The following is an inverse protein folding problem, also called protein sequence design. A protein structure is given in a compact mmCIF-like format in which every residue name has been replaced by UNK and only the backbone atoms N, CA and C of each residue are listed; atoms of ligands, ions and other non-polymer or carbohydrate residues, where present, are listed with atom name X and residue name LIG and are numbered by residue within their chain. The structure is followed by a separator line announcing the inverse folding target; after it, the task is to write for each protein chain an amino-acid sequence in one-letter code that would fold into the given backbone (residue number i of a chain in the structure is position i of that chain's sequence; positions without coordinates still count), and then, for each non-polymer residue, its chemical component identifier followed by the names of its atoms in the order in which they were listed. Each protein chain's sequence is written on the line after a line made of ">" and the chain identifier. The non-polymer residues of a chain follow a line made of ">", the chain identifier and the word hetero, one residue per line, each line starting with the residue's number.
data_IF_343330392901
#
_entry.id   IF_343330392901
#
_cell.length_a   1.000
_cell.length_b   1.000
_cell.length_c   1.000
_cell.angle_alpha   90.00
_cell.angle_beta   90.00
_cell.angle_gamma   90.00
#
_symmetry.space_group_name_H-M   'P 1'
#
loop_
_entity.id
_entity.type
_entity.pdbx_description
1 polymer ?
#
# COMPACT_ATOMS: atom_id res chain seq x y z
N UNK A 1 -31.03 28.87 -8.01
CA UNK A 1 -30.49 27.91 -7.00
C UNK A 1 -30.98 26.41 -6.92
N UNK A 2 -32.40 26.01 -6.88
CA UNK A 2 -32.41 24.76 -6.78
C UNK A 2 -31.95 23.95 -7.72
N UNK A 3 -31.67 23.92 -8.79
CA UNK A 3 -30.98 22.87 -9.81
C UNK A 3 -29.58 22.84 -9.45
N UNK A 4 -28.76 23.84 -8.93
CA UNK A 4 -27.63 23.63 -8.34
C UNK A 4 -27.25 22.68 -7.48
N UNK A 5 -27.89 22.79 -6.09
CA UNK A 5 -27.94 21.61 -5.34
C UNK A 5 -28.21 20.20 -6.26
N UNK A 6 -29.02 20.89 -6.28
CA UNK A 6 -29.18 18.57 -6.95
C UNK A 6 -28.46 18.59 -8.33
N UNK A 7 -27.77 18.96 -9.06
CA UNK A 7 -26.46 18.19 -9.56
C UNK A 7 -25.16 17.86 -8.31
N UNK A 8 -24.92 18.53 -7.65
CA UNK A 8 -24.16 18.57 -6.11
C UNK A 8 -24.12 17.59 -5.90
N UNK A 9 -25.66 17.23 -5.39
CA UNK A 9 -26.08 16.13 -4.71
C UNK A 9 -25.92 14.57 -5.75
N UNK A 10 -26.23 14.67 -7.18
CA UNK A 10 -25.81 13.48 -8.13
C UNK A 10 -24.17 13.21 -8.08
N UNK A 11 -23.45 14.67 -7.78
CA UNK A 11 -21.63 14.31 -8.11
C UNK A 11 -21.91 13.45 -6.74
N UNK A 12 -22.29 13.77 -6.01
CA UNK A 12 -21.70 13.21 -4.71
C UNK A 12 -21.92 11.61 -4.36
N UNK A 13 -22.89 11.02 -4.93
CA UNK A 13 -23.80 9.87 -5.18
C UNK A 13 -22.67 8.99 -6.35
N UNK A 14 -22.51 10.12 -7.14
CA UNK A 14 -21.47 9.04 -8.60
C UNK A 14 -19.84 8.85 -7.67
N UNK A 15 -19.81 9.63 -6.60
CA UNK A 15 -18.29 10.03 -5.92
C UNK A 15 -18.53 8.52 -5.09
N UNK A 16 -19.55 8.13 -4.25
CA UNK A 16 -19.45 6.93 -3.49
C UNK A 16 -19.81 5.43 -4.44
N UNK A 17 -20.38 5.58 -5.78
CA UNK A 17 -20.79 4.75 -6.30
C UNK A 17 -18.98 4.24 -6.80
N UNK A 18 -18.35 5.18 -7.41
CA UNK A 18 -17.12 4.94 -7.45
C UNK A 18 -16.15 4.49 -6.65
N UNK A 19 -16.39 5.36 -5.36
CA UNK A 19 -15.48 4.29 -4.31
C UNK A 19 -16.05 3.06 -3.93
N UNK A 20 -17.22 2.86 -4.08
CA UNK A 20 -17.52 1.39 -3.45
C UNK A 20 -17.25 0.17 -4.83
N UNK A 21 -17.22 0.76 -6.21
CA UNK A 21 -16.66 0.33 -7.09
C UNK A 21 -15.21 -0.50 -6.68
N UNK A 22 -14.42 0.72 -6.35
CA UNK A 22 -13.09 0.37 -6.25
C UNK A 22 -13.03 -0.53 -5.29
N UNK A 23 -13.44 -0.08 -4.27
CA UNK A 23 -13.17 -1.13 -3.21
C UNK A 23 -13.42 -2.99 -3.46
N UNK A 24 -14.72 -2.64 -4.13
CA UNK A 24 -15.10 -4.26 -4.76
C UNK A 24 -14.15 -4.51 -5.79
N UNK A 25 -13.47 -3.82 -6.66
CA UNK A 25 -12.35 -4.53 -7.52
C UNK A 25 -11.56 -4.87 -6.73
N UNK A 26 -10.76 -4.18 -5.45
CA UNK A 26 -9.82 -4.31 -4.62
C UNK A 26 -10.39 -5.67 -4.09
N UNK A 27 -11.20 -6.06 -3.18
CA UNK A 27 -11.73 -7.56 -3.03
C UNK A 27 -11.23 -8.43 -3.72
N UNK A 28 -11.87 -8.33 -5.46
CA UNK A 28 -11.73 -9.20 -6.22
C UNK A 28 -10.09 -9.80 -6.55
N UNK A 29 -9.10 -8.74 -6.98
CA UNK A 29 -8.07 -9.26 -7.20
C UNK A 29 -7.19 -9.29 -5.53
N UNK A 30 -7.71 -9.18 -4.49
CA UNK A 30 -7.17 -10.12 -3.15
C UNK A 30 -7.17 -11.67 -3.42
N UNK A 31 -8.49 -12.24 -4.01
CA UNK A 31 -8.37 -13.47 -3.93
C UNK A 31 -7.95 -14.44 -5.34
N UNK A 32 -6.70 -14.97 -4.01
CA UNK A 32 -5.36 -15.93 -4.67
C UNK A 32 -6.34 -17.46 -4.99
N UNK A 33 -6.17 -17.59 -6.05
CA UNK A 33 -6.69 -19.19 -6.49
C UNK A 33 -5.26 -20.16 -6.23
N UNK A 34 -5.38 -21.18 -5.47
CA UNK A 34 -4.49 -22.24 -5.43
C UNK A 34 -4.61 -23.41 -6.62
N UNK A 35 -3.77 -22.97 -7.17
CA UNK A 35 -2.88 -23.95 -8.52
C UNK A 35 -2.23 -25.22 -7.90
N UNK A 36 -2.99 -26.30 -8.12
CA UNK A 36 -2.53 -27.85 -7.57
C UNK A 36 -1.93 -28.29 -9.18
N UNK A 37 -0.37 -28.20 -8.35
CA UNK A 37 0.83 -28.66 -9.57
C UNK A 37 1.97 -29.56 -8.80
N UNK A 38 1.99 -30.48 -9.75
CA UNK A 38 2.59 -31.89 -9.30
C UNK A 38 3.33 -32.05 -8.11
N UNK A 39 3.94 -32.53 -7.03
CA UNK A 39 3.81 -31.79 -5.75
C UNK A 39 5.10 -31.09 -5.41
N UNK A 40 6.55 -31.63 -5.85
CA UNK A 40 7.41 -31.13 -5.58
C UNK A 40 8.39 -29.98 -5.64
N UNK A 41 9.04 -30.56 -7.18
CA UNK A 41 9.59 -29.87 -7.92
C UNK A 41 9.47 -28.68 -8.50
N UNK A 42 8.26 -28.10 -8.96
CA UNK A 42 7.36 -27.27 -9.36
C UNK A 42 7.21 -26.08 -7.60
N UNK A 43 6.57 -26.56 -7.03
CA UNK A 43 6.57 -26.00 -5.55
C UNK A 43 7.99 -25.06 -5.14
N UNK A 44 8.66 -26.09 -5.44
CA UNK A 44 10.17 -24.82 -4.72
C UNK A 44 10.63 -23.74 -5.48
N UNK A 45 10.17 -23.67 -6.72
CA UNK A 45 10.97 -22.66 -7.35
C UNK A 45 9.62 -21.74 -7.78
N UNK A 46 8.47 -21.90 -7.20
CA UNK A 46 7.67 -20.92 -6.87
C UNK A 46 7.75 -20.02 -5.44
N UNK A 47 8.32 -21.09 -4.55
CA UNK A 47 8.78 -20.48 -3.37
C UNK A 47 9.73 -19.34 -3.31
N UNK A 48 11.07 -20.08 -3.86
CA UNK A 48 11.98 -18.65 -4.31
C UNK A 48 11.18 -17.92 -5.07
N UNK A 49 10.37 -17.88 -6.02
CA UNK A 49 9.79 -16.45 -6.42
C UNK A 49 9.00 -15.52 -5.77
N UNK A 50 8.22 -16.20 -4.97
CA UNK A 50 7.71 -15.51 -3.71
C UNK A 50 8.25 -15.00 -2.69
N UNK A 51 9.39 -15.55 -2.27
CA UNK A 51 10.74 -14.48 -1.48
C UNK A 51 11.54 -13.65 -1.83
N UNK A 52 11.96 -13.91 -3.27
CA UNK A 52 12.31 -12.57 -4.02
C UNK A 52 11.38 -11.57 -4.32
N UNK A 53 9.83 -11.93 -4.36
CA UNK A 53 8.79 -10.75 -4.89
C UNK A 53 8.68 -9.90 -3.48
N UNK A 54 8.52 -11.04 -2.11
CA UNK A 54 8.51 -10.65 -1.02
C UNK A 54 10.13 -9.75 -0.45
N UNK A 55 11.52 -9.81 -0.71
CA UNK A 55 12.61 -9.37 -0.57
C UNK A 55 12.16 -8.15 -1.39
N UNK A 56 11.92 -8.05 -2.52
CA UNK A 56 11.71 -6.74 -3.20
C UNK A 56 10.58 -6.13 -2.46
N UNK A 57 9.85 -5.73 -2.32
CA UNK A 57 8.74 -5.19 -1.58
C UNK A 57 9.04 -4.49 0.05
N UNK A 58 9.76 -5.65 0.55
CA UNK A 58 10.62 -5.11 2.04
C UNK A 58 11.74 -4.27 1.70
N UNK A 59 12.30 -4.52 0.52
CA UNK A 59 13.72 -4.06 -0.12
C UNK A 59 12.74 -2.15 -0.07
N UNK A 60 11.70 -1.88 -1.16
CA UNK A 60 11.27 -0.70 -1.24
C UNK A 60 10.71 -0.09 -0.53
N UNK A 61 10.08 -0.91 0.59
CA UNK A 61 9.63 -0.23 2.26
C UNK A 61 10.52 0.36 2.83
N UNK A 62 11.86 -0.61 2.98
CA UNK A 62 13.03 0.26 3.52
C UNK A 62 13.67 1.46 2.89
N UNK A 63 13.79 1.54 2.08
CA UNK A 63 14.22 2.84 0.94
C UNK A 63 13.36 3.50 1.29
N UNK A 64 11.78 3.48 1.25
CA UNK A 64 10.82 4.61 1.75
C UNK A 64 11.42 5.20 2.95
N UNK A 65 11.39 4.25 3.84
CA UNK A 65 11.83 4.88 5.37
C UNK A 65 12.81 6.01 5.82
N UNK A 66 14.18 5.29 4.77
CA UNK A 66 15.55 6.12 4.35
C UNK A 66 15.45 7.09 4.25
N UNK A 67 14.74 7.37 3.13
CA UNK A 67 13.94 8.91 2.63
C UNK A 67 13.37 9.65 3.70
N UNK A 68 12.75 9.18 4.19
CA UNK A 68 11.33 9.82 5.38
C UNK A 68 12.16 10.27 6.68
N UNK A 69 13.22 9.28 6.89
CA UNK A 69 14.55 9.84 7.94
C UNK A 69 15.13 10.74 7.41
N UNK A 70 15.87 10.64 6.29
CA UNK A 70 16.74 11.81 5.79
C UNK A 70 15.81 13.17 5.94
N UNK A 71 14.08 13.07 4.79
CA UNK A 71 13.42 14.55 5.58
C UNK A 71 13.39 14.31 6.98
N UNK A 72 13.14 13.54 7.96
CA UNK A 72 13.38 13.99 9.27
C UNK A 72 14.58 14.75 9.09
N UNK A 73 15.79 14.59 9.60
CA UNK A 73 16.69 15.24 9.75
C UNK A 73 16.92 16.53 9.14
N UNK A 74 16.33 17.00 7.80
CA UNK A 74 16.02 18.67 7.35
C UNK A 74 15.23 18.96 8.07
N UNK A 75 14.24 18.30 8.08
CA UNK A 75 13.27 18.83 8.88
C UNK A 75 13.11 19.39 10.37
N UNK A 76 14.29 18.60 11.31
CA UNK A 76 14.72 18.97 12.67
C UNK A 76 15.46 20.31 12.37
N UNK A 77 16.14 20.53 11.30
CA UNK A 77 16.90 22.05 11.08
C UNK A 77 15.82 22.80 10.51
N UNK A 78 14.82 22.67 10.40
CA UNK A 78 13.90 23.77 10.05
C UNK A 78 13.36 24.08 11.52
N UNK A 79 12.60 25.09 11.68
CA UNK A 79 11.55 25.56 12.70
C UNK A 79 10.30 25.62 12.83
N UNK A 80 10.09 25.07 11.72
CA UNK A 80 8.32 24.69 11.21
C UNK A 80 8.41 23.27 11.71
N UNK A 81 7.27 23.09 12.46
CA UNK A 81 7.21 21.96 12.95
C UNK A 81 6.07 21.00 12.28
N UNK A 82 5.58 21.60 11.04
CA UNK A 82 4.98 21.05 9.86
C UNK A 82 6.00 20.03 9.41
N UNK A 83 7.01 20.61 8.93
CA UNK A 83 8.23 19.64 7.85
C UNK A 83 8.26 18.17 8.97
N UNK A 84 8.61 18.33 9.93
CA UNK A 84 9.11 16.92 11.12
C UNK A 84 7.41 16.08 10.78
N UNK A 85 5.95 16.49 11.32
CA UNK A 85 4.33 15.86 10.89
C UNK A 85 4.57 15.24 9.40
N UNK A 86 5.27 15.86 8.57
CA UNK A 86 5.52 15.03 7.16
C UNK A 86 6.35 13.78 7.04
N UNK A 87 7.36 14.33 7.28
CA UNK A 87 8.16 13.36 7.33
C UNK A 87 8.36 12.25 8.15
N UNK A 88 7.36 12.62 9.26
CA UNK A 88 7.17 11.51 10.49
C UNK A 88 6.13 10.17 9.51
N UNK A 89 4.97 10.84 8.57
CA UNK A 89 4.00 10.14 8.15
C UNK A 89 4.81 9.40 6.87
N UNK A 90 5.49 9.75 6.03
CA UNK A 90 6.14 9.28 4.83
C UNK A 90 7.04 7.98 5.48
N UNK A 91 7.93 8.11 6.99
CA UNK A 91 8.50 7.28 7.71
C UNK A 91 7.33 6.28 8.60
N UNK A 92 6.65 6.57 8.60
CA UNK A 92 5.07 5.86 9.38
C UNK A 92 4.23 4.64 7.91
N UNK A 93 4.63 5.50 6.84
CA UNK A 93 4.21 4.58 5.30
C UNK A 93 5.22 3.82 5.26
N UNK A 94 6.36 3.87 5.10
CA UNK A 94 7.80 2.71 4.73
C UNK A 94 7.38 1.89 5.40
N UNK A 95 7.41 2.28 7.26
CA UNK A 95 6.96 0.88 8.23
C UNK A 95 5.71 0.09 7.44
N UNK A 96 4.82 0.72 7.37
CA UNK A 96 3.77 0.08 7.28
C UNK A 96 3.83 -1.33 5.71
N UNK A 97 4.84 -0.59 4.63
CA UNK A 97 4.78 -1.17 3.51
C UNK A 97 6.18 -2.21 4.03
N UNK A 98 7.12 -2.01 5.03
CA UNK A 98 7.88 -3.71 5.27
C UNK A 98 7.06 -4.10 6.07
N UNK A 99 6.38 -3.85 6.69
CA UNK A 99 5.40 -4.61 7.38
C UNK A 99 4.45 -5.78 6.59
N UNK A 100 4.02 -4.74 6.12
CA UNK A 100 2.84 -5.60 4.55
C UNK A 100 3.43 -7.02 4.24
N UNK A 101 4.87 -6.66 3.76
CA UNK A 101 5.50 -7.89 2.90
C UNK A 101 5.81 -9.02 3.51
N UNK A 102 5.70 -8.93 5.10
CA UNK A 102 5.96 -10.51 5.93
C UNK A 102 4.79 -10.58 6.17
N UNK A 103 3.56 -9.64 6.09
CA UNK A 103 2.11 -10.66 6.06
C UNK A 103 1.75 -11.29 4.87
N UNK A 104 2.02 -10.98 3.59
CA UNK A 104 1.99 -11.42 2.52
C UNK A 104 2.69 -12.84 2.34
N UNK A 105 3.93 -13.30 3.35
CA UNK A 105 5.01 -13.97 2.92
C UNK A 105 4.26 -14.91 4.25
N UNK A 106 3.21 -15.08 5.22
CA UNK A 106 2.57 -16.13 6.30
C UNK A 106 1.36 -15.99 5.84
N UNK A 107 0.71 -15.15 4.88
CA UNK A 107 -0.69 -15.87 4.43
C UNK A 107 -0.64 -16.70 3.46
N UNK A 108 0.31 -16.88 2.46
CA UNK A 108 0.25 -17.68 1.65
C UNK A 108 1.37 -19.15 2.03
#
# INVERSE_FOLDING_TARGET
>A
MKKIRKIEKRNQYRKKIMCMAVMLLICMTCYTIPVFASSAIITSKFNTLKDIVAGVVTAIGAIVVLWGIFEFGNAMQTQEGGAQSQALKRIGGGLVMVIASQLLALLV
#
